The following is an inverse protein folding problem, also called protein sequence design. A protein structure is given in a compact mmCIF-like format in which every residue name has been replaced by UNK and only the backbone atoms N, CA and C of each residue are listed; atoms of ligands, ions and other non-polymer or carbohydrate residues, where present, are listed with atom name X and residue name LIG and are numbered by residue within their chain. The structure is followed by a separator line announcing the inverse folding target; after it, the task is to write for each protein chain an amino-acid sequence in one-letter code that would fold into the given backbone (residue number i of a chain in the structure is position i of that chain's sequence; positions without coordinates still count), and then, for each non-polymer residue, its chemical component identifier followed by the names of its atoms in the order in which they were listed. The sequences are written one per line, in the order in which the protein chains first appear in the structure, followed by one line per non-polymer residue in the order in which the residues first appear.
data_IF_572463657533
#
_entry.id   IF_572463657533
#
_cell.length_a   1.000
_cell.length_b   1.000
_cell.length_c   1.000
_cell.angle_alpha   90.00
_cell.angle_beta   90.00
_cell.angle_gamma   90.00
#
_symmetry.space_group_name_H-M   'P 1'
#
loop_
_entity.id
_entity.type
_entity.pdbx_description
1 polymer ?
#
# COMPACT_ATOMS: atom_id res chain seq x y z
N UNK A 1 14.45 -12.58 -5.75
CA UNK A 1 13.42 -11.30 -5.84
C UNK A 1 14.64 -10.33 -6.29
N UNK A 2 15.15 -10.06 -7.37
CA UNK A 2 16.04 -8.99 -7.83
C UNK A 2 15.20 -7.89 -7.50
N UNK A 3 14.98 -7.06 -6.59
CA UNK A 3 14.91 -5.49 -6.13
C UNK A 3 14.71 -4.99 -7.97
N UNK A 4 13.93 -4.23 -8.20
CA UNK A 4 14.38 -3.16 -9.36
C UNK A 4 15.16 -1.96 -8.82
N UNK A 5 15.85 -1.21 -9.58
CA UNK A 5 16.49 -0.44 -8.80
C UNK A 5 15.63 0.46 -8.58
N UNK A 6 15.62 1.50 -7.99
CA UNK A 6 14.99 2.85 -7.42
C UNK A 6 14.97 3.29 -8.82
N UNK A 7 16.05 3.94 -9.00
CA UNK A 7 15.87 4.44 -10.53
C UNK A 7 14.83 4.44 -11.80
N UNK A 8 15.11 3.23 -11.88
CA UNK A 8 13.98 2.47 -12.76
C UNK A 8 12.50 2.25 -12.73
N UNK A 9 12.18 2.16 -11.38
CA UNK A 9 10.86 2.20 -11.14
C UNK A 9 10.68 3.64 -11.02
N UNK A 10 11.69 4.44 -10.81
CA UNK A 10 11.43 5.86 -11.18
C UNK A 10 10.72 6.27 -12.54
N UNK A 11 11.93 6.17 -13.05
CA UNK A 11 11.70 6.29 -14.62
C UNK A 11 10.51 5.44 -15.43
N UNK A 12 9.96 4.11 -14.82
CA UNK A 12 8.86 3.55 -15.21
C UNK A 12 7.69 4.22 -14.75
N UNK A 13 7.58 4.54 -13.53
CA UNK A 13 6.32 5.31 -13.09
C UNK A 13 6.19 6.90 -13.85
N UNK A 14 7.28 7.71 -14.25
CA UNK A 14 7.14 9.24 -15.35
C UNK A 14 6.89 8.78 -16.54
N UNK A 15 7.26 7.30 -17.09
CA UNK A 15 7.16 7.10 -18.49
C UNK A 15 5.63 6.97 -18.57
N UNK A 16 5.09 5.78 -17.43
CA UNK A 16 3.67 5.38 -17.66
C UNK A 16 2.71 6.88 -17.21
N UNK A 17 2.81 7.48 -16.56
CA UNK A 17 2.00 9.02 -16.48
C UNK A 17 2.32 10.14 -18.03
N UNK A 18 3.50 9.87 -18.62
CA UNK A 18 4.11 10.61 -19.91
C UNK A 18 3.09 10.19 -20.82
N UNK A 19 2.88 8.62 -20.82
CA UNK A 19 2.17 7.92 -21.81
C UNK A 19 0.46 7.97 -21.27
N UNK A 20 -0.36 8.47 -20.53
CA UNK A 20 -1.22 8.94 -19.55
C UNK A 20 -1.48 10.35 -20.53
N UNK A 21 -0.64 11.04 -20.50
CA UNK A 21 -0.93 12.48 -21.11
C UNK A 21 -0.95 13.01 -20.00
N UNK A 22 -0.34 13.24 -18.50
CA UNK A 22 -0.40 13.62 -16.90
C UNK A 22 0.88 14.31 -17.20
N UNK A 23 0.62 15.74 -17.24
CA UNK A 23 1.66 16.21 -17.36
C UNK A 23 2.84 16.26 -15.70
N UNK A 24 4.15 15.84 -16.45
CA UNK A 24 5.07 15.12 -14.74
C UNK A 24 5.75 16.61 -14.24
N UNK A 25 5.65 17.57 -14.77
CA UNK A 25 5.81 18.97 -13.97
C UNK A 25 5.15 19.59 -12.93
N UNK A 26 4.03 18.83 -13.28
CA UNK A 26 2.81 19.55 -12.30
C UNK A 26 2.59 18.95 -10.79
N UNK A 27 2.71 17.14 -11.19
CA UNK A 27 2.07 16.20 -10.27
C UNK A 27 3.79 16.18 -9.01
N UNK A 28 3.49 16.34 -8.39
CA UNK A 28 4.17 16.20 -6.71
C UNK A 28 4.05 14.90 -6.75
N UNK A 29 4.41 13.89 -7.48
CA UNK A 29 4.43 12.05 -6.82
C UNK A 29 4.85 12.22 -6.07
N UNK A 30 3.66 11.59 -4.59
CA UNK A 30 4.37 11.24 -3.54
C UNK A 30 3.99 10.00 -3.47
N UNK A 31 3.40 9.46 -4.04
CA UNK A 31 3.23 7.81 -3.85
C UNK A 31 2.72 7.14 -4.98
N UNK A 32 3.26 6.21 -5.50
CA UNK A 32 3.22 5.30 -6.76
C UNK A 32 2.90 3.95 -6.22
N UNK A 33 2.06 2.95 -6.58
CA UNK A 33 1.37 1.49 -7.11
C UNK A 33 1.50 0.94 -7.93
N UNK A 34 2.39 -0.07 -8.00
CA UNK A 34 2.52 -1.21 -8.87
C UNK A 34 1.16 -2.23 -9.01
N UNK A 35 0.64 -2.06 -10.45
CA UNK A 35 0.25 -3.35 -10.70
C UNK A 35 0.39 -4.01 -12.22
N UNK A 36 -0.30 -5.21 -12.09
CA UNK A 36 0.81 -6.12 -12.98
C UNK A 36 -0.18 -7.37 -13.57
N UNK A 37 -0.36 -7.72 -14.61
CA UNK A 37 -1.15 -9.29 -14.72
C UNK A 37 -0.56 -10.56 -14.19
N UNK A 38 -1.69 -10.95 -13.79
CA UNK A 38 -1.00 -12.35 -12.79
C UNK A 38 -1.67 -13.37 -13.58
N UNK A 39 -1.09 -13.86 -14.39
CA UNK A 39 -1.74 -15.46 -15.25
C UNK A 39 -1.74 -16.62 -13.87
N UNK A 40 -2.59 -16.95 -14.42
CA UNK A 40 -3.03 -18.65 -13.41
C UNK A 40 -3.65 -18.22 -12.38
N UNK A 41 -4.61 -16.86 -11.88
CA UNK A 41 -5.30 -17.02 -11.17
C UNK A 41 -5.37 -16.45 -9.84
N UNK A 42 -3.86 -15.47 -9.95
CA UNK A 42 -3.28 -14.64 -8.69
C UNK A 42 -4.42 -13.83 -8.29
N UNK A 43 -4.00 -13.27 -6.66
CA UNK A 43 -4.64 -11.86 -6.51
C UNK A 43 -6.22 -12.23 -5.83
N UNK A 44 -6.61 -13.31 -5.21
CA UNK A 44 -7.75 -13.91 -4.54
C UNK A 44 -7.93 -12.77 -3.37
N UNK A 45 -7.38 -12.63 -2.69
CA UNK A 45 -7.55 -11.51 -1.63
C UNK A 45 -7.49 -10.28 -2.02
N UNK A 46 -7.20 -9.98 -2.79
CA UNK A 46 -7.55 -8.96 -3.42
C UNK A 46 -9.14 -8.37 -4.13
N UNK A 47 -9.26 -9.41 -5.05
CA UNK A 47 -10.85 -8.97 -5.21
C UNK A 47 -11.77 -9.30 -4.15
N UNK A 48 -11.56 -10.63 -3.43
CA UNK A 48 -12.84 -11.02 -2.23
C UNK A 48 -12.43 -9.86 -1.22
N UNK A 49 -11.71 -9.40 -0.88
CA UNK A 49 -11.20 -8.91 0.28
C UNK A 49 -11.32 -7.34 0.25
N UNK A 50 -9.93 -7.09 -0.24
CA UNK A 50 -9.38 -5.79 -0.29
C UNK A 50 -9.87 -4.78 -1.44
N UNK A 51 -10.23 -5.21 -2.31
CA UNK A 51 -11.43 -3.99 -3.05
C UNK A 51 -12.80 -3.92 -2.48
N UNK A 52 -13.35 -4.82 -2.40
CA UNK A 52 -14.33 -4.85 -1.59
C UNK A 52 -14.75 -3.58 -0.18
N UNK A 53 -13.58 -3.87 0.44
CA UNK A 53 -13.08 -3.42 1.62
C UNK A 53 -12.77 -1.36 1.36
N UNK A 54 -11.84 -1.38 0.39
CA UNK A 54 -11.60 -0.01 -0.15
C UNK A 54 -13.26 0.66 -0.97
N UNK A 55 -14.02 -0.16 -1.59
CA UNK A 55 -15.08 0.48 -1.79
C UNK A 55 -16.08 1.14 -1.17
N UNK A 56 -16.02 0.40 0.22
CA UNK A 56 -17.32 0.57 1.03
C UNK A 56 -16.67 1.66 1.70
N UNK A 57 -15.61 1.73 2.19
CA UNK A 57 -14.59 2.68 3.59
C UNK A 57 -14.18 3.56 3.27
N UNK A 58 -13.27 3.57 1.67
CA UNK A 58 -12.30 4.31 1.34
C UNK A 58 -12.81 4.68 -0.01
N UNK A 59 -13.95 4.95 -0.58
CA UNK A 59 -14.10 5.44 -2.18
C UNK A 59 -12.88 6.01 -2.71
N UNK A 60 -12.25 7.38 -2.52
CA UNK A 60 -11.05 7.70 -3.20
C UNK A 60 -10.27 6.15 -3.98
N UNK A 61 -9.97 5.50 -3.11
CA UNK A 61 -9.12 4.42 -3.85
C UNK A 61 -9.90 3.47 -4.45
N UNK A 62 -11.03 3.51 -4.72
CA UNK A 62 -12.09 2.34 -5.28
C UNK A 62 -11.29 1.97 -6.55
N UNK A 63 -10.46 3.25 -7.27
CA UNK A 63 -9.92 3.02 -8.07
C UNK A 63 -8.84 2.00 -8.58
N UNK A 64 -7.84 1.89 -7.37
CA UNK A 64 -6.67 0.67 -7.22
C UNK A 64 -7.07 -0.75 -7.70
N UNK A 65 -5.99 -0.69 -8.94
CA UNK A 65 -6.34 -1.64 -9.44
C UNK A 65 -5.74 -3.28 -8.54
N UNK A 66 -4.50 -3.43 -7.62
CA UNK A 66 -3.71 -3.81 -7.21
C UNK A 66 -3.31 -3.70 -5.87
N UNK A 67 -4.30 -3.12 -5.22
CA UNK A 67 -3.72 -2.88 -3.58
C UNK A 67 -2.76 -3.63 -2.65
N UNK A 68 -3.11 -4.67 -3.09
CA UNK A 68 -1.73 -5.96 -2.69
C UNK A 68 -0.49 -5.95 -3.35
N UNK A 69 -0.17 -5.22 -4.40
CA UNK A 69 1.23 -5.34 -5.09
C UNK A 69 2.08 -4.56 -4.16
N UNK A 70 3.10 -5.53 -3.57
CA UNK A 70 4.66 -5.77 -2.92
C UNK A 70 5.26 -4.17 -3.25
N UNK A 71 5.07 -4.07 -4.64
CA UNK A 71 5.79 -3.01 -5.54
C UNK A 71 5.04 -1.55 -5.41
N UNK A 72 5.92 -0.60 -4.37
CA UNK A 72 5.37 0.42 -4.78
C UNK A 72 6.81 1.74 -4.82
N UNK A 73 6.88 3.31 -4.93
CA UNK A 73 7.22 3.41 -4.57
C UNK A 73 7.07 4.71 -3.98
N UNK A 74 7.80 5.44 -2.72
CA UNK A 74 7.21 6.81 -2.17
C UNK A 74 8.39 7.77 -1.96
N UNK A 75 8.27 9.28 -2.19
CA UNK A 75 9.13 10.19 -1.65
C UNK A 75 9.47 9.30 0.19
N UNK A 76 10.77 9.82 0.34
CA UNK A 76 11.40 9.07 1.49
C UNK A 76 10.39 10.54 2.77
N UNK A 77 10.39 11.41 2.90
CA UNK A 77 9.36 12.42 3.61
C UNK A 77 8.31 11.72 4.00
N UNK A 78 7.26 11.38 2.84
CA UNK A 78 6.19 10.55 3.16
C UNK A 78 6.22 9.36 3.92
N UNK A 79 7.17 8.19 3.75
CA UNK A 79 7.53 6.59 4.31
C UNK A 79 7.84 7.41 5.77
N UNK A 80 8.35 8.32 6.12
CA UNK A 80 8.89 8.55 7.01
C UNK A 80 7.46 8.97 8.15
N UNK A 81 6.47 9.57 7.96
CA UNK A 81 5.61 9.98 8.28
C UNK A 81 4.50 9.11 8.31
N UNK A 82 4.30 7.74 7.76
CA UNK A 82 3.09 6.51 7.63
C UNK A 82 4.16 5.49 8.84
N UNK A 83 3.36 4.86 9.81
CA UNK A 83 3.36 4.09 10.35
C UNK A 83 3.51 2.44 9.74
N UNK A 84 3.90 1.74 9.93
CA UNK A 84 4.96 0.21 9.45
C UNK A 84 4.18 -0.77 9.83
N UNK A 85 2.71 -1.35 9.30
CA UNK A 85 2.18 -2.71 10.13
C UNK A 85 3.15 -3.68 9.81
N UNK A 86 3.44 -4.93 10.81
CA UNK A 86 3.56 -5.70 10.21
C UNK A 86 2.78 -6.69 9.52
N UNK A 87 3.87 -7.64 9.06
CA UNK A 87 3.35 -8.83 7.99
C UNK A 87 2.47 -8.04 6.86
N UNK A 88 1.14 -8.69 6.50
CA UNK A 88 0.59 -8.76 5.57
C UNK A 88 -0.04 -7.74 4.61
N UNK A 89 -0.34 -6.75 6.23
CA UNK A 89 -0.95 -5.32 5.52
C UNK A 89 -0.69 -4.11 5.24
N UNK A 90 0.51 -4.27 5.05
CA UNK A 90 1.91 -2.82 4.75
C UNK A 90 0.95 -2.35 3.78
N UNK A 91 1.03 -2.86 2.62
CA UNK A 91 0.33 -2.74 1.12
C UNK A 91 -1.02 -1.94 1.09
N UNK A 92 -1.95 -2.34 1.78
CA UNK A 92 -3.21 -1.95 1.90
C UNK A 92 -3.22 -0.58 3.03
N UNK A 93 -2.55 -0.34 4.35
CA UNK A 93 -3.01 0.40 5.26
C UNK A 93 -2.14 1.36 4.98
N UNK A 94 -0.96 1.35 3.96
CA UNK A 94 -0.03 2.23 3.71
C UNK A 94 -0.71 3.03 2.77
N UNK A 95 -1.69 2.72 1.54
CA UNK A 95 -2.18 3.76 1.06
C UNK A 95 -3.75 4.35 1.60
N UNK A 96 -4.75 3.65 2.80
CA UNK A 96 -5.18 4.27 3.72
C UNK A 96 -4.72 5.43 4.24
N UNK A 97 -3.34 5.39 5.02
CA UNK A 97 -2.67 6.46 5.89
C UNK A 97 -2.59 7.07 4.86
N UNK A 98 -1.98 6.93 3.31
CA UNK A 98 -1.31 8.41 2.57
C UNK A 98 -2.33 9.01 2.22
N UNK A 99 -3.46 8.68 2.02
CA UNK A 99 -4.82 8.95 1.49
C UNK A 99 -5.42 10.11 2.89
N UNK A 100 -5.25 9.77 4.19
CA UNK A 100 -5.53 10.23 5.18
C UNK A 100 -5.14 11.39 5.20
N UNK A 101 -3.41 11.34 5.53
CA UNK A 101 -2.81 11.83 5.86
C UNK A 101 -2.15 13.75 4.43
N UNK A 102 -2.28 13.04 3.18
CA UNK A 102 -2.06 13.53 1.70
C UNK A 102 -3.36 13.93 0.99
N UNK A 103 -3.95 13.05 1.48
CA UNK A 103 -5.17 13.16 0.13
C UNK A 103 -4.68 12.12 -1.48
N UNK A 104 -5.92 12.18 -2.12
CA UNK A 104 -5.96 11.22 -3.11
C UNK A 104 -4.65 11.66 -4.23
N UNK A 105 -4.08 13.19 -4.32
CA UNK A 105 -3.83 13.65 -5.24
C UNK A 105 -2.33 13.82 -5.84
N UNK A 106 -1.34 12.97 -4.77
CA UNK A 106 -0.39 12.55 -4.85
C UNK A 106 -0.02 10.79 -4.84
N UNK A 107 -1.40 10.33 -5.16
CA UNK A 107 -1.20 8.81 -5.58
C UNK A 107 -1.68 8.49 -7.29
N UNK A 108 -0.63 7.34 -7.29
CA UNK A 108 -0.41 7.15 -8.96
C UNK A 108 -0.67 5.93 -9.09
N UNK A 109 -0.57 5.34 -10.24
CA UNK A 109 -0.38 3.98 -10.34
C UNK A 109 0.28 3.89 -11.98
N UNK A 110 1.40 2.29 -11.56
CA UNK A 110 2.38 2.06 -12.46
C UNK A 110 2.03 0.57 -13.18
N UNK A 111 1.93 0.36 -14.47
CA UNK A 111 1.83 -1.24 -14.51
C UNK A 111 3.32 -1.85 -15.26
N UNK A 112 3.45 -2.53 -14.74
CA UNK A 112 4.82 -3.37 -14.63
C UNK A 112 4.48 -4.59 -15.40
N UNK A 113 3.64 -4.55 -16.22
CA UNK A 113 3.27 -5.40 -17.58
C UNK A 113 2.69 -7.24 -16.85
N UNK A 114 2.92 -7.96 -16.51
CA UNK A 114 3.27 -8.79 -16.26
C UNK A 114 3.89 -10.03 -15.67
N UNK A 115 3.67 -10.46 -14.41
CA UNK A 115 4.55 -11.26 -13.21
C UNK A 115 3.57 -12.58 -12.87
N UNK A 116 4.55 -13.67 -13.00
CA UNK A 116 4.38 -15.10 -12.72
C UNK A 116 4.85 -15.18 -10.85
N UNK A 117 3.32 -15.45 -10.22
CA UNK A 117 3.57 -15.28 -8.91
C UNK A 117 2.88 -17.06 -8.45
N UNK A 118 3.99 -17.66 -7.44
CA UNK A 118 3.08 -19.73 -7.22
C UNK A 118 2.02 -18.81 -6.37
N UNK A 119 1.00 -19.82 -6.78
CA UNK A 119 -0.24 -19.47 -5.61
C UNK A 119 -0.02 -20.31 -4.15
N UNK A 120 -0.54 -19.59 -3.58
CA UNK A 120 -0.35 -19.71 -1.89
C UNK A 120 -1.60 -20.95 -1.62
N UNK A 121 -1.91 -21.77 -0.44
CA UNK A 121 -2.85 -22.44 0.12
C UNK A 121 -3.86 -21.59 0.61
N UNK A 122 -4.91 -21.44 0.78
CA UNK A 122 -6.23 -21.52 1.18
C UNK A 122 -6.13 -20.78 2.71
N UNK A 123 -5.73 -21.67 3.23
CA UNK A 123 -5.58 -21.15 4.70
C UNK A 123 -4.47 -20.38 5.09
N UNK A 124 -3.24 -19.95 3.87
CA UNK A 124 -2.28 -19.47 4.22
C UNK A 124 -3.12 -17.49 4.00
N UNK A 125 -3.84 -17.73 2.66
CA UNK A 125 -4.57 -16.90 2.19
C UNK A 125 -6.01 -16.10 3.18
N UNK A 126 -6.45 -17.29 4.25
CA UNK A 126 -7.04 -16.89 5.10
C UNK A 126 -6.31 -16.02 5.87
N UNK A 127 -5.17 -16.59 6.78
CA UNK A 127 -4.36 -16.15 7.88
C UNK A 127 -4.23 -14.50 7.34
N UNK A 128 -3.77 -14.50 6.24
CA UNK A 128 -3.78 -13.24 5.54
C UNK A 128 -4.53 -11.90 5.24
N UNK A 129 -5.50 -12.86 4.82
CA UNK A 129 -7.15 -12.13 5.20
C UNK A 129 -7.39 -11.44 6.41
N UNK A 130 -7.55 -12.28 7.11
CA UNK A 130 -7.88 -11.81 8.72
C UNK A 130 -6.59 -10.53 9.34
N UNK A 131 -5.42 -10.90 9.03
CA UNK A 131 -4.73 -9.55 9.23
C UNK A 131 -4.18 -8.15 8.75
N UNK A 132 -5.39 -8.12 7.13
CA UNK A 132 -5.49 -7.21 6.72
C UNK A 132 -6.95 -6.60 6.78
N UNK A 133 -7.54 -7.33 7.15
CA UNK A 133 -9.21 -7.07 7.48
C UNK A 133 -9.11 -6.11 8.72
N UNK A 134 -8.57 -6.78 10.13
CA UNK A 134 -7.70 -6.28 11.41
C UNK A 134 -7.37 -4.77 10.94
N UNK A 135 -5.98 -4.73 10.28
CA UNK A 135 -5.52 -3.75 10.28
C UNK A 135 -6.43 -2.48 9.40
N UNK A 136 -6.92 -2.58 8.08
CA UNK A 136 -8.25 -1.83 7.71
C UNK A 136 -9.62 -1.38 9.07
N UNK A 137 -10.05 -2.13 9.66
CA UNK A 137 -10.78 -2.02 10.27
C UNK A 137 -10.47 -1.11 11.62
N UNK A 138 -9.04 -1.63 11.81
CA UNK A 138 -8.46 -0.45 13.16
C UNK A 138 -8.65 1.28 12.70
N UNK A 139 -8.62 1.14 11.29
CA UNK A 139 -8.93 2.67 10.48
C UNK A 139 -9.62 3.49 10.38
N UNK A 140 -11.01 2.36 10.99
CA UNK A 140 -12.34 2.79 10.46
C UNK A 140 -12.43 3.87 11.76
N UNK A 141 -13.59 4.96 11.57
CA UNK A 141 -13.96 5.65 12.89
C UNK A 141 -14.61 5.09 13.54
N UNK A 142 -14.39 5.16 15.07
CA UNK A 142 -14.63 3.93 15.84
C UNK A 142 -14.12 2.84 16.21
N UNK A 143 -13.04 2.38 15.55
CA UNK A 143 -12.60 1.21 16.16
C UNK A 143 -12.40 1.26 16.81
N UNK A 144 -12.58 -0.30 17.37
CA UNK A 144 -12.43 -0.95 18.54
C UNK A 144 -11.13 -0.94 18.98
N UNK A 145 -10.48 -0.90 20.11
CA UNK A 145 -8.91 -1.69 20.59
C UNK A 145 -8.10 -3.00 20.16
N UNK A 146 -8.97 -3.52 20.18
CA UNK A 146 -8.43 -5.35 19.75
C UNK A 146 -8.57 -5.19 18.50
N UNK A 147 -9.05 -4.46 17.41
CA UNK A 147 -8.51 -4.65 16.09
C UNK A 147 -7.62 -4.38 16.13
N UNK A 148 -6.89 -3.16 16.82
CA UNK A 148 -4.92 -2.57 16.29
C UNK A 148 -4.70 -3.61 16.91
N UNK A 149 -4.80 -5.23 17.52
CA UNK A 149 -4.22 -6.17 18.31
C UNK A 149 -4.32 -7.94 17.37
N UNK A 150 -2.69 -8.59 17.14
CA UNK A 150 -2.88 -9.42 16.45
C UNK A 150 -3.60 -10.45 17.12
N UNK A 151 -3.64 -11.85 16.69
CA UNK A 151 -4.32 -12.96 17.37
C UNK A 151 -3.18 -13.58 18.11
N UNK A 152 -2.12 -13.35 17.71
CA UNK A 152 -1.21 -13.45 19.10
C UNK A 152 -0.56 -12.73 20.08
N UNK A 153 -1.49 -11.58 20.00
CA UNK A 153 -1.46 -10.23 20.80
C UNK A 153 -0.28 -9.51 21.05
N UNK A 154 0.68 -9.22 20.08
CA UNK A 154 1.45 -8.91 19.29
C UNK A 154 1.55 -7.66 18.58
N UNK A 155 1.74 -6.44 18.78
CA UNK A 155 2.23 -5.07 17.57
C UNK A 155 2.18 -5.21 16.62
N UNK A 156 0.02 -4.91 16.08
CA UNK A 156 0.27 -5.30 14.33
C UNK A 156 1.23 -4.50 13.44
N UNK A 157 1.26 -3.13 14.31
CA UNK A 157 2.37 -1.89 13.80
C UNK A 157 3.20 -0.97 14.45
N UNK A 158 4.19 -0.50 14.10
CA UNK A 158 5.33 0.12 14.30
C UNK A 158 5.10 1.90 14.17
N UNK A 159 5.10 2.59 14.28
CA UNK A 159 4.61 3.83 14.54
C UNK A 159 5.59 4.27 13.58
N UNK A 160 5.45 5.50 13.39
CA UNK A 160 6.07 6.18 12.22
C UNK A 160 7.59 6.37 12.37
N UNK A 161 8.45 6.93 11.28
CA UNK A 161 10.28 6.84 11.64
C UNK A 161 10.36 8.27 12.13
N UNK A 162 9.84 9.09 11.82
CA UNK A 162 9.80 10.21 12.58
C UNK A 162 9.07 10.24 13.93
N UNK A 163 8.50 9.52 14.82
CA UNK A 163 8.17 9.55 15.89
C UNK A 163 9.02 8.81 16.62
N UNK A 164 10.05 8.01 15.96
CA UNK A 164 11.04 7.38 16.74
C UNK A 164 12.54 7.62 16.94
N UNK A 165 12.58 8.64 15.55
CA UNK A 165 14.08 9.17 15.49
C UNK A 165 14.30 10.40 16.20
N UNK A 166 15.30 10.82 17.18
CA UNK A 166 15.41 12.09 17.71
C UNK A 166 15.38 13.39 16.70
N UNK A 167 14.37 15.00 16.44
CA UNK A 167 14.71 15.55 15.92
C UNK A 167 16.47 15.75 15.78
N UNK A 168 16.98 15.66 14.77
CA UNK A 168 18.15 16.21 14.56
C UNK A 168 18.25 17.88 15.26
N UNK A 169 18.70 17.71 16.24
CA UNK A 169 18.70 19.73 16.48
C UNK A 169 19.62 19.94 15.46
N UNK A 170 18.79 20.99 14.86
CA UNK A 170 18.84 21.97 13.99
C UNK A 170 20.00 22.79 14.44
N UNK A 171 21.80 22.60 13.64
CA UNK A 171 22.38 23.36 13.86
C UNK A 171 22.99 24.93 12.96
#
# INVERSE_FOLDING_TARGET
VRAMDGDRFYELCVHTLAKAGVATDRFELAYVKAFYERPGGGGRVTEILVRPLLRQFFPELAGMRQPLAGEYAARRAVLEELPFPAGYSVETTHLIDFLRRFGVHGLAQTDLERRVHRTRPLEDLGRMSDAILRSVLARLPGALPSAATGLDGGELERPPFRAVLPMAADS
#
